data_IF_984566153058
#
_entry.id   IF_984566153058
#
_cell.length_a   1.000
_cell.length_b   1.000
_cell.length_c   1.000
_cell.angle_alpha   90.00
_cell.angle_beta   90.00
_cell.angle_gamma   90.00
#
_symmetry.space_group_name_H-M   'P 1'
#
loop_
_entity.id
_entity.type
_entity.pdbx_description
1 polymer ?
#
# COMPACT_ATOMS: atom_id res chain seq x y z
N UNK A 1 -12.45 32.38 -16.37
CA UNK A 1 -11.10 31.99 -16.44
C UNK A 1 -11.41 31.05 -15.64
N UNK A 2 -11.51 29.47 -16.47
CA UNK A 2 -11.50 28.27 -15.70
C UNK A 2 -10.39 27.48 -16.09
N UNK A 3 -9.46 27.53 -15.13
CA UNK A 3 -8.51 26.48 -15.07
C UNK A 3 -8.68 25.05 -14.85
N UNK A 4 -8.88 24.00 -15.91
CA UNK A 4 -9.17 22.65 -15.72
C UNK A 4 -7.67 21.82 -15.52
N UNK A 5 -7.53 21.01 -13.94
CA UNK A 5 -6.12 20.62 -14.11
C UNK A 5 -6.67 19.42 -14.51
N UNK A 6 -5.71 18.89 -14.81
CA UNK A 6 -5.44 17.49 -15.44
C UNK A 6 -5.16 16.32 -14.59
N UNK A 7 -5.34 15.40 -14.08
CA UNK A 7 -4.69 14.84 -13.30
C UNK A 7 -3.94 13.73 -14.08
N UNK A 8 -2.60 13.59 -14.27
CA UNK A 8 -1.54 12.56 -15.05
C UNK A 8 -1.71 11.01 -13.91
N UNK A 9 -2.30 9.75 -14.25
CA UNK A 9 -1.81 9.15 -13.40
C UNK A 9 -0.42 8.68 -13.77
N UNK A 10 0.60 9.04 -12.55
CA UNK A 10 1.43 8.06 -12.36
C UNK A 10 1.67 6.68 -11.58
N UNK A 11 1.85 5.79 -12.06
CA UNK A 11 1.93 4.52 -10.71
C UNK A 11 3.11 5.13 -10.10
N UNK A 12 3.10 5.00 -9.12
CA UNK A 12 4.32 4.96 -8.35
C UNK A 12 4.45 3.86 -7.31
N UNK A 13 5.18 3.01 -7.22
CA UNK A 13 5.65 1.69 -6.68
C UNK A 13 5.97 2.32 -5.94
N UNK A 14 5.65 2.09 -3.83
CA UNK A 14 6.00 2.78 -3.23
C UNK A 14 6.87 1.28 -1.98
N UNK A 15 8.32 1.64 -2.12
CA UNK A 15 9.17 0.70 -1.29
C UNK A 15 9.63 1.22 0.17
N UNK A 16 9.27 1.17 1.06
CA UNK A 16 9.14 1.44 2.76
C UNK A 16 10.42 0.53 2.92
N UNK A 17 11.22 1.40 3.58
CA UNK A 17 12.76 1.13 4.53
C UNK A 17 12.26 1.52 5.80
N UNK A 18 11.92 0.77 6.96
CA UNK A 18 11.68 1.28 8.10
C UNK A 18 13.04 0.46 9.27
N UNK A 19 13.49 1.63 9.43
CA UNK A 19 15.03 1.80 10.01
C UNK A 19 15.18 1.61 11.69
N UNK A 20 14.03 0.80 12.57
CA UNK A 20 14.10 0.68 13.86
C UNK A 20 13.64 -0.35 14.01
N UNK A 21 14.41 -1.47 14.28
CA UNK A 21 14.22 -2.55 15.37
C UNK A 21 15.82 -3.83 15.27
N UNK A 22 16.02 -2.97 15.39
CA UNK A 22 17.81 -3.48 16.23
C UNK A 22 17.25 -3.94 18.17
N UNK A 23 16.79 -5.50 18.22
CA UNK A 23 16.46 -5.56 20.00
C UNK A 23 16.89 -7.14 20.19
N UNK A 24 17.97 -6.72 21.28
CA UNK A 24 18.75 -7.96 21.13
C UNK A 24 17.76 -8.75 22.09
N UNK A 25 17.60 -10.36 21.73
CA UNK A 25 17.52 -11.59 22.30
C UNK A 25 17.57 -11.99 23.19
N UNK A 26 17.54 -11.83 24.25
CA UNK A 26 17.90 -12.60 25.80
C UNK A 26 17.20 -13.82 25.63
N UNK A 27 18.45 -15.25 25.90
CA UNK A 27 17.92 -17.04 25.94
C UNK A 27 17.48 -17.10 27.38
N UNK A 28 16.41 -17.56 27.32
CA UNK A 28 15.70 -18.55 28.68
C UNK A 28 15.32 -19.92 27.88
N UNK A 29 16.50 -20.38 28.50
CA UNK A 29 16.22 -22.08 28.44
C UNK A 29 14.93 -22.95 29.22
N UNK A 30 13.88 -23.26 29.12
CA UNK A 30 13.35 -24.28 29.33
C UNK A 30 13.09 -25.52 28.63
N UNK A 31 13.65 -26.76 29.00
CA UNK A 31 13.09 -27.93 28.42
C UNK A 31 12.17 -28.52 28.80
N UNK A 32 10.87 -28.75 28.83
CA UNK A 32 10.47 -30.19 28.35
C UNK A 32 9.01 -30.61 27.48
N UNK A 33 8.79 -31.48 27.30
CA UNK A 33 8.26 -33.11 26.90
C UNK A 33 7.98 -32.74 25.68
N UNK A 34 8.45 -33.63 24.49
CA UNK A 34 8.26 -34.03 23.29
C UNK A 34 6.85 -34.59 22.97
N UNK A 35 5.85 -34.14 22.68
CA UNK A 35 4.19 -35.05 22.04
C UNK A 35 4.69 -35.13 20.86
N UNK A 36 5.40 -36.19 20.27
CA UNK A 36 4.80 -36.86 18.85
C UNK A 36 3.78 -37.06 18.55
N UNK A 37 3.02 -35.63 17.47
CA UNK A 37 2.60 -35.77 16.92
C UNK A 37 2.71 -36.09 15.54
N UNK A 38 2.21 -37.30 15.29
CA UNK A 38 2.33 -37.61 14.03
C UNK A 38 0.92 -37.39 13.19
N UNK A 39 1.18 -36.05 12.65
CA UNK A 39 0.70 -35.77 11.74
C UNK A 39 1.19 -36.04 9.97
N UNK A 40 1.43 -37.24 9.91
CA UNK A 40 1.09 -37.75 8.29
C UNK A 40 0.79 -36.67 6.91
N UNK A 41 0.97 -35.79 7.01
CA UNK A 41 0.78 -34.89 5.95
C UNK A 41 1.15 -35.34 4.19
N UNK A 42 0.16 -36.22 4.03
CA UNK A 42 0.23 -36.70 2.93
C UNK A 42 -0.03 -35.62 2.08
N UNK A 43 1.66 -35.45 1.27
CA UNK A 43 1.66 -34.63 0.40
C UNK A 43 1.74 -34.86 -0.68
N UNK A 44 0.20 -34.74 -1.35
CA UNK A 44 -0.75 -35.19 -2.72
C UNK A 44 0.18 -33.89 -3.56
N UNK A 45 1.34 -34.59 -4.48
CA UNK A 45 2.30 -33.94 -5.32
C UNK A 45 1.32 -33.77 -6.01
N UNK A 46 0.60 -32.59 -6.39
CA UNK A 46 -0.17 -32.17 -7.94
C UNK A 46 1.25 -32.51 -8.93
N UNK A 47 0.94 -33.02 -9.75
CA UNK A 47 1.54 -33.18 -10.86
C UNK A 47 0.73 -33.12 -11.93
N UNK A 48 0.72 -31.65 -12.12
CA UNK A 48 0.45 -30.84 -12.75
C UNK A 48 0.92 -30.86 -13.88
N UNK A 49 0.78 -30.96 -14.65
CA UNK A 49 1.07 -31.56 -16.29
C UNK A 49 2.39 -30.42 -17.06
N UNK A 50 3.67 -30.74 -16.24
CA UNK A 50 4.37 -29.65 -16.60
C UNK A 50 4.78 -29.85 -18.39
N UNK A 51 4.19 -29.02 -18.98
CA UNK A 51 3.84 -28.69 -19.98
C UNK A 51 5.01 -26.61 -19.91
N UNK A 52 5.63 -27.08 -19.14
CA UNK A 52 6.79 -25.85 -18.88
C UNK A 52 7.43 -25.71 -20.32
N UNK A 53 6.64 -25.33 -21.20
CA UNK A 53 7.42 -24.40 -22.45
C UNK A 53 8.25 -23.41 -21.73
N UNK A 54 9.60 -24.15 -22.59
CA UNK A 54 10.84 -23.67 -22.32
C UNK A 54 10.75 -21.83 -22.08
N UNK A 55 10.64 -21.99 -20.71
CA UNK A 55 10.21 -20.70 -20.27
C UNK A 55 12.15 -19.69 -21.26
N UNK A 56 11.86 -19.67 -22.47
CA UNK A 56 13.27 -18.83 -23.45
C UNK A 56 13.61 -17.65 -22.73
N UNK A 57 14.98 -18.01 -22.20
CA UNK A 57 15.19 -16.84 -21.59
C UNK A 57 16.14 -15.35 -22.44
N UNK A 58 15.50 -14.26 -22.47
CA UNK A 58 15.35 -13.72 -23.66
C UNK A 58 17.26 -13.18 -23.11
N UNK A 59 17.87 -12.47 -23.85
CA UNK A 59 19.00 -11.93 -23.22
C UNK A 59 18.87 -10.23 -22.45
N UNK A 60 18.71 -9.99 -20.91
CA UNK A 60 18.63 -8.79 -20.72
C UNK A 60 19.02 -7.39 -21.76
N UNK A 61 17.95 -6.66 -22.22
CA UNK A 61 17.85 -5.31 -22.30
C UNK A 61 18.65 -4.35 -21.80
N UNK A 62 20.17 -3.99 -22.40
CA UNK A 62 20.82 -3.09 -21.34
C UNK A 62 19.71 -1.87 -21.48
N UNK A 63 19.52 -1.75 -20.13
CA UNK A 63 18.91 -0.12 -19.87
C UNK A 63 19.44 0.81 -18.81
N UNK A 64 20.10 2.06 -19.80
CA UNK A 64 20.84 3.26 -18.77
C UNK A 64 20.52 3.69 -18.14
N UNK A 65 21.12 3.55 -16.21
CA UNK A 65 20.34 3.65 -15.28
C UNK A 65 21.07 5.29 -15.02
N UNK A 66 20.15 6.39 -15.44
CA UNK A 66 20.28 7.48 -14.99
C UNK A 66 20.55 7.61 -13.48
N UNK A 67 21.14 8.00 -12.95
CA UNK A 67 21.06 8.32 -11.68
C UNK A 67 20.87 9.48 -11.18
N UNK A 68 19.74 9.65 -10.76
CA UNK A 68 18.87 11.04 -10.23
C UNK A 68 19.63 11.43 -8.66
N UNK A 69 19.14 12.17 -8.11
CA UNK A 69 19.37 12.97 -6.98
C UNK A 69 18.82 12.35 -6.38
N UNK A 70 19.46 12.63 -4.98
CA UNK A 70 18.02 11.67 -3.60
C UNK A 70 16.66 12.79 -3.51
N UNK A 71 16.77 14.12 -3.95
CA UNK A 71 15.45 14.87 -4.01
C UNK A 71 14.67 14.65 -5.10
N UNK A 72 15.31 14.13 -6.25
CA UNK A 72 14.45 13.46 -7.76
C UNK A 72 13.61 12.26 -7.30
N UNK A 73 14.20 11.54 -5.92
CA UNK A 73 13.52 10.66 -5.72
C UNK A 73 12.40 10.50 -4.11
N UNK A 74 12.16 11.73 -3.77
CA UNK A 74 11.39 12.29 -2.91
C UNK A 74 9.60 12.67 -3.42
N UNK A 75 8.79 11.92 -3.06
CA UNK A 75 7.41 11.83 -3.86
C UNK A 75 6.37 12.58 -2.41
N UNK A 76 6.92 12.52 -1.30
CA UNK A 76 6.02 13.43 0.10
C UNK A 76 6.73 12.34 1.17
N UNK A 77 5.94 13.14 2.43
CA UNK A 77 6.08 12.93 3.57
C UNK A 77 4.76 12.39 4.32
N UNK A 78 4.78 11.51 5.43
CA UNK A 78 4.05 11.18 6.10
C UNK A 78 4.01 11.60 7.90
N UNK A 79 3.06 11.35 8.49
CA UNK A 79 3.77 11.03 10.13
C UNK A 79 4.96 10.18 10.09
N UNK A 80 6.35 9.76 10.50
CA UNK A 80 6.94 9.47 10.41
C UNK A 80 7.64 8.23 9.36
N UNK A 81 6.99 8.83 7.66
CA UNK A 81 7.41 7.82 6.68
C UNK A 81 7.67 8.76 5.52
N UNK A 82 8.94 8.42 4.82
CA UNK A 82 8.95 9.33 3.30
C UNK A 82 8.54 8.27 2.51
N UNK A 83 7.73 9.11 1.59
CA UNK A 83 7.52 8.40 0.46
C UNK A 83 8.43 8.54 -1.28
N UNK A 84 8.55 7.68 -1.64
CA UNK A 84 9.57 7.24 -2.37
C UNK A 84 9.38 7.49 -3.57
N UNK A 85 9.35 7.62 -4.92
CA UNK A 85 9.14 7.49 -6.33
C UNK A 85 10.22 6.36 -6.99
N UNK A 86 9.60 5.21 -7.48
CA UNK A 86 10.80 4.46 -8.19
C UNK A 86 10.40 4.22 -9.58
N UNK A 87 11.62 4.72 -10.35
CA UNK A 87 11.37 5.14 -11.71
C UNK A 87 11.87 3.95 -12.39
N UNK A 88 10.69 3.34 -13.16
CA UNK A 88 11.18 1.69 -14.25
C UNK A 88 11.55 2.42 -16.24
N UNK A 89 12.43 2.84 -15.86
CA UNK A 89 13.36 2.99 -17.25
C UNK A 89 13.35 1.57 -17.89
N UNK A 90 13.31 0.80 -17.79
CA UNK A 90 13.04 -0.75 -18.18
C UNK A 90 12.09 -0.77 -19.22
N UNK A 91 10.58 -0.29 -19.12
CA UNK A 91 9.72 -0.29 -19.20
C UNK A 91 9.44 0.81 -20.63
N UNK A 92 10.20 1.54 -21.31
CA UNK A 92 10.62 2.41 -22.55
C UNK A 92 10.88 1.34 -23.19
N UNK A 93 11.62 0.58 -23.49
CA UNK A 93 12.45 -0.40 -24.56
C UNK A 93 11.50 -1.73 -24.40
N UNK A 94 10.22 -2.23 -24.00
CA UNK A 94 9.65 -3.17 -23.82
C UNK A 94 8.94 -2.81 -25.32
N UNK A 95 8.92 -3.95 -26.12
CA UNK A 95 7.54 -4.94 -27.30
C UNK A 95 6.25 -3.93 -26.61
N UNK A 96 5.44 -3.20 -27.44
CA UNK A 96 4.12 -2.91 -27.87
C UNK A 96 3.35 -4.41 -26.92
N UNK A 97 3.55 -5.50 -27.67
CA UNK A 97 3.15 -6.41 -26.59
C UNK A 97 3.30 -6.98 -25.34
N UNK A 98 4.57 -6.98 -24.59
CA UNK A 98 5.17 -6.83 -23.68
C UNK A 98 4.30 -5.62 -23.18
N UNK A 99 4.41 -4.37 -23.09
CA UNK A 99 3.70 -3.49 -22.43
C UNK A 99 2.24 -3.11 -22.78
N UNK A 100 1.37 -4.16 -23.60
CA UNK A 100 0.35 -4.34 -22.79
C UNK A 100 0.14 -6.03 -21.88
N UNK A 101 1.15 -6.50 -21.94
CA UNK A 101 0.62 -7.71 -20.73
C UNK A 101 0.87 -7.20 -19.43
N UNK A 102 2.15 -6.23 -19.02
CA UNK A 102 2.70 -5.58 -18.23
C UNK A 102 1.09 -4.71 -17.36
N UNK A 103 0.74 -3.80 -18.71
CA UNK A 103 -0.66 -3.01 -18.61
C UNK A 103 -1.25 -4.16 -17.35
N UNK A 104 -1.87 -4.78 -18.60
CA UNK A 104 -3.20 -5.68 -17.97
C UNK A 104 -2.64 -6.60 -16.29
N UNK A 105 -1.30 -7.02 -16.07
CA UNK A 105 -0.87 -7.50 -14.74
C UNK A 105 -1.17 -6.48 -13.64
N UNK A 106 -0.50 -5.53 -14.25
CA UNK A 106 -0.54 -3.98 -13.37
C UNK A 106 -2.12 -3.57 -13.08
N UNK A 107 -3.02 -4.00 -13.86
CA UNK A 107 -4.64 -3.40 -13.45
C UNK A 107 -4.95 -4.75 -12.52
N UNK A 108 -4.21 -5.81 -13.13
CA UNK A 108 -4.71 -7.26 -12.17
C UNK A 108 -4.16 -6.85 -10.44
N UNK A 109 -3.22 -6.79 -10.40
CA UNK A 109 -2.25 -6.35 -9.03
C UNK A 109 -3.32 -5.20 -8.21
N UNK A 110 -3.70 -4.45 -9.02
CA UNK A 110 -4.30 -3.34 -8.62
C UNK A 110 -6.15 -3.51 -8.02
N UNK A 111 -5.97 -4.13 -8.72
CA UNK A 111 -7.91 -5.06 -8.40
C UNK A 111 -7.67 -5.44 -7.19
N UNK A 112 -6.68 -6.01 -6.60
CA UNK A 112 -6.81 -6.91 -5.19
C UNK A 112 -6.78 -6.23 -3.74
N UNK A 113 -6.88 -4.28 -4.58
CA UNK A 113 -6.16 -3.82 -3.49
C UNK A 113 -7.45 -3.55 -2.13
N UNK A 114 -8.43 -3.80 -2.61
CA UNK A 114 -9.80 -3.50 -2.07
C UNK A 114 -10.03 -5.18 -1.42
N UNK A 115 -9.92 -6.46 -1.56
CA UNK A 115 -9.98 -7.42 -1.32
C UNK A 115 -9.15 -7.20 -0.06
N UNK A 116 -7.80 -6.81 -0.04
CA UNK A 116 -6.77 -6.94 1.25
C UNK A 116 -6.95 -6.12 2.29
N UNK A 117 -7.70 -5.02 1.76
CA UNK A 117 -8.58 -4.08 2.87
C UNK A 117 -9.79 -4.57 4.28
N UNK A 118 -10.17 -5.76 2.91
CA UNK A 118 -11.31 -6.73 3.80
C UNK A 118 -11.06 -7.79 4.53
N UNK A 119 -9.67 -8.21 3.70
CA UNK A 119 -9.06 -9.05 4.63
C UNK A 119 -8.29 -8.69 6.02
N UNK A 120 -7.32 -7.50 6.11
CA UNK A 120 -6.85 -7.20 7.40
C UNK A 120 -7.96 -6.72 8.41
N UNK A 121 -8.93 -5.97 8.32
CA UNK A 121 -9.93 -6.00 9.13
C UNK A 121 -11.43 -5.58 8.48
N UNK A 122 -12.40 -5.99 9.65
CA UNK A 122 -13.76 -5.98 9.22
C UNK A 122 -14.54 -4.92 8.73
N UNK A 123 -13.75 -3.71 9.46
CA UNK A 123 -14.02 -2.46 8.73
C UNK A 123 -13.15 -1.97 8.08
N UNK A 124 -12.25 -2.39 7.44
CA UNK A 124 -11.32 -1.74 6.80
C UNK A 124 -11.90 -1.05 5.37
N UNK A 125 -12.76 -1.70 4.78
CA UNK A 125 -12.95 -1.12 3.51
C UNK A 125 -13.75 0.26 4.25
N UNK A 126 -14.94 -0.08 5.29
CA UNK A 126 -15.98 1.18 5.86
C UNK A 126 -14.85 2.43 6.09
N UNK A 127 -13.89 1.92 6.95
CA UNK A 127 -12.96 2.92 7.22
C UNK A 127 -11.99 3.63 6.31
N UNK A 128 -11.47 2.83 5.04
CA UNK A 128 -11.04 3.25 3.94
C UNK A 128 -11.69 4.31 3.43
N UNK A 129 -13.59 3.98 3.11
CA UNK A 129 -14.07 4.58 2.30
C UNK A 129 -14.50 6.05 3.02
N UNK A 130 -14.87 6.28 4.45
CA UNK A 130 -15.12 7.41 4.87
C UNK A 130 -14.21 8.36 4.91
N UNK A 131 -12.88 7.54 5.11
CA UNK A 131 -11.64 8.76 5.00
C UNK A 131 -11.91 9.49 3.86
N UNK A 132 -11.57 8.45 2.44
CA UNK A 132 -11.75 9.07 1.50
C UNK A 132 -13.06 10.10 0.88
N UNK A 133 -13.73 9.60 1.86
CA UNK A 133 -15.08 10.78 1.33
C UNK A 133 -15.13 12.14 1.94
N UNK A 134 -14.28 12.00 3.36
CA UNK A 134 -14.37 13.16 3.95
C UNK A 134 -13.18 14.04 3.06
N UNK A 135 -11.87 13.56 2.62
CA UNK A 135 -10.71 13.82 1.99
C UNK A 135 -11.42 14.27 0.56
N UNK A 136 -12.02 14.10 -0.08
CA UNK A 136 -12.95 14.78 -1.16
C UNK A 136 -13.15 16.30 -1.01
N UNK A 137 -13.67 16.32 0.26
CA UNK A 137 -14.41 17.62 0.88
C UNK A 137 -13.13 18.81 1.92
N UNK A 138 -11.72 18.14 1.77
CA UNK A 138 -10.96 18.37 2.43
C UNK A 138 -10.99 20.29 2.75
N UNK A 139 -11.13 20.52 1.32
CA UNK A 139 -10.95 22.06 0.91
C UNK A 139 -11.69 23.05 1.88
N UNK A 140 -12.64 22.44 2.40
CA UNK A 140 -13.62 22.76 3.56
C UNK A 140 -13.35 22.86 4.82
N UNK A 141 -12.51 21.59 5.00
CA UNK A 141 -11.95 21.55 6.54
C UNK A 141 -11.32 22.91 6.89
N UNK A 142 -11.42 23.20 8.15
CA UNK A 142 -10.30 23.82 8.43
C UNK A 142 -9.00 23.35 8.54
N UNK A 143 -7.72 24.08 8.87
CA UNK A 143 -6.18 23.30 8.10
C UNK A 143 -5.97 22.73 8.50
N UNK A 144 -6.04 22.80 10.24
CA UNK A 144 -5.32 21.65 11.12
C UNK A 144 -6.13 20.51 10.74
N UNK A 145 -7.41 20.43 11.31
CA UNK A 145 -8.21 19.18 10.34
C UNK A 145 -8.22 18.78 9.39
N UNK A 146 -7.91 19.82 8.20
CA UNK A 146 -7.49 19.05 7.02
C UNK A 146 -6.35 18.03 6.87
N UNK A 147 -5.00 18.71 7.49
CA UNK A 147 -3.90 17.82 7.81
C UNK A 147 -4.47 16.76 8.95
N UNK A 148 -4.98 16.98 9.61
CA UNK A 148 -4.87 15.38 10.33
C UNK A 148 -6.00 14.55 9.21
N UNK A 149 -6.70 14.53 8.72
CA UNK A 149 -7.05 13.91 7.85
C UNK A 149 -6.21 13.51 6.85
N UNK A 150 -6.08 14.42 5.98
CA UNK A 150 -4.54 13.88 4.93
C UNK A 150 -3.29 12.72 5.30
N UNK A 151 -2.85 13.02 6.41
CA UNK A 151 -1.93 12.50 7.10
C UNK A 151 -2.69 11.29 7.46
N UNK A 152 -3.79 11.18 8.29
CA UNK A 152 -4.56 9.75 8.92
C UNK A 152 -5.15 8.75 7.47
N UNK A 153 -5.40 9.51 6.92
CA UNK A 153 -5.81 8.64 5.28
C UNK A 153 -4.55 8.26 4.47
N UNK A 154 -3.14 9.11 4.25
CA UNK A 154 -2.47 8.94 3.76
C UNK A 154 -1.41 7.48 4.28
N UNK A 155 -1.65 7.13 5.63
CA UNK A 155 -1.15 5.76 6.56
C UNK A 155 -2.02 5.16 6.21
N UNK A 156 -3.43 5.30 6.57
CA UNK A 156 -4.38 4.25 6.52
C UNK A 156 -3.97 3.44 4.57
N UNK A 157 -3.70 4.22 3.72
CA UNK A 157 -3.66 3.92 2.08
C UNK A 157 -2.15 2.89 2.23
N UNK A 158 -1.14 3.93 3.01
CA UNK A 158 0.38 2.89 3.10
C UNK A 158 0.20 1.82 3.59
N UNK A 159 -0.04 1.38 4.51
CA UNK A 159 -0.42 0.29 5.05
C UNK A 159 -1.36 -0.98 4.74
N UNK A 160 -2.21 -0.36 4.23
CA UNK A 160 -3.42 -1.40 3.49
C UNK A 160 -4.26 -1.45 4.75
N UNK A 161 -4.54 -0.44 5.63
CA UNK A 161 -5.45 -0.81 6.65
C UNK A 161 -5.24 -0.05 7.98
N UNK A 162 -5.69 -0.18 9.09
CA UNK A 162 -5.67 1.05 10.51
C UNK A 162 -4.37 0.14 11.37
N UNK A 163 -3.55 -1.03 10.41
CA UNK A 163 -2.54 -1.63 11.36
C UNK A 163 -1.26 -1.63 10.65
N UNK A 164 -0.48 -1.54 11.69
CA UNK A 164 1.02 -1.34 10.72
C UNK A 164 1.25 -2.46 9.61
N UNK A 165 1.61 -2.71 8.59
CA UNK A 165 1.94 -3.94 8.53
C UNK A 165 2.97 -4.88 8.61
N UNK A 166 4.24 -4.03 8.63
CA UNK A 166 5.22 -4.98 9.48
C UNK A 166 5.10 -5.76 10.97
N UNK A 167 4.67 -4.99 11.38
CA UNK A 167 4.53 -4.63 13.12
C UNK A 167 2.95 -5.30 13.76
N UNK A 168 1.93 -5.56 13.04
CA UNK A 168 0.62 -5.77 12.92
C UNK A 168 -0.05 -5.21 14.49
N UNK A 169 0.83 -4.24 14.84
CA UNK A 169 0.34 -3.34 15.45
C UNK A 169 -0.59 -2.04 15.29
N UNK A 170 -1.76 -1.58 15.96
CA UNK A 170 -2.79 -0.71 15.34
C UNK A 170 -2.11 0.87 15.60
N UNK A 171 -2.08 1.40 14.39
CA UNK A 171 -1.65 2.43 13.83
C UNK A 171 -2.08 3.66 14.52
N UNK A 172 -1.30 4.87 14.98
CA UNK A 172 -1.66 6.08 16.17
C UNK A 172 -1.76 6.82 14.71
N UNK A 173 -3.01 7.60 14.93
CA UNK A 173 -3.12 8.64 14.19
C UNK A 173 -3.22 9.96 15.05
N UNK A 174 -2.96 11.12 14.57
CA UNK A 174 -3.23 12.34 14.66
C UNK A 174 -4.12 12.94 14.72
N UNK A 175 -5.29 12.22 14.28
CA UNK A 175 -7.10 12.48 14.21
C UNK A 175 -7.68 11.64 15.86
N UNK A 176 -7.96 12.01 15.96
CA UNK A 176 -9.19 11.88 17.45
C UNK A 176 -10.50 11.78 17.13
N UNK A 177 -11.47 11.23 17.57
CA UNK A 177 -12.66 10.99 17.84
C UNK A 177 -13.60 12.11 17.33
N UNK A 178 -13.10 13.00 17.99
CA UNK A 178 -13.67 14.57 17.99
C UNK A 178 -13.67 15.29 16.79
N UNK A 179 -12.21 15.16 16.17
CA UNK A 179 -11.86 15.76 14.85
C UNK A 179 -12.71 14.83 13.52
N UNK A 180 -12.97 13.61 13.72
CA UNK A 180 -12.97 12.77 12.86
C UNK A 180 -14.51 12.90 12.80
N UNK A 181 -15.51 12.97 13.75
CA UNK A 181 -16.64 13.61 14.14
C UNK A 181 -17.29 14.67 13.07
N UNK A 182 -16.64 16.27 13.95
CA UNK A 182 -16.40 17.18 12.99
C UNK A 182 -15.81 17.20 11.48
N UNK A 183 -15.38 16.93 10.97
CA UNK A 183 -14.69 16.75 9.57
C UNK A 183 -15.72 15.59 8.89
N UNK A 184 -16.71 14.50 9.52
CA UNK A 184 -17.68 14.26 8.88
C UNK A 184 -18.79 14.98 9.02
N UNK A 185 -19.18 15.66 9.64
CA UNK A 185 -20.41 16.59 9.95
C UNK A 185 -20.05 18.02 9.03
N UNK A 186 -18.82 18.00 8.75
CA UNK A 186 -18.59 19.35 7.39
C UNK A 186 -18.62 18.65 6.33
N UNK A 187 -18.04 17.72 6.26
CA UNK A 187 -18.16 16.92 4.53
C UNK A 187 -20.23 16.45 4.51
N UNK A 188 -20.55 16.03 5.44
CA UNK A 188 -21.77 15.55 5.40
C UNK A 188 -22.86 17.19 4.84
N UNK A 189 -22.47 18.13 5.91
CA UNK A 189 -22.88 19.35 5.62
C UNK A 189 -22.94 19.98 3.97
N UNK A 190 -21.73 20.08 3.36
CA UNK A 190 -21.67 19.92 2.02
C UNK A 190 -21.98 18.70 0.95
N UNK A 191 -23.09 17.84 1.30
CA UNK A 191 -23.74 16.96 0.31
C UNK A 191 -22.56 15.69 0.04
N UNK A 192 -22.10 15.59 1.27
CA UNK A 192 -21.23 13.88 1.27
C UNK A 192 -22.24 13.08 1.65
N UNK A 193 -22.73 11.91 1.17
CA UNK A 193 -23.13 10.80 1.76
C UNK A 193 -22.46 10.15 2.53
N UNK A 194 -22.39 10.00 4.18
CA UNK A 194 -21.64 9.35 5.03
C UNK A 194 -22.54 8.24 5.34
N UNK A 195 -22.53 6.91 4.45
CA UNK A 195 -22.69 5.43 4.88
C UNK A 195 -21.44 4.31 5.33
#
# INVERSE_FOLDING_TARGET
MSGGFRWFCAAAVIVVACSCCAGERQKQGGEDSARQESSQTQSETYEGRRDAGEIRSRPARKVERKLLSGADYLAGRLPGCRLLRVWAPALDVLPNGEKVLVYHVSRAAQAGRDIFFSQVHRFGLATKRLLEKIAEYSGELPPELRKAVEDTLGLVWLSGGVYDAPTGVKLRFGLDYEGLVKAAQIAAAMGAEMD
#
